data_IF_035317592011
#
_entry.id   IF_035317592011
#
_cell.length_a   1.000
_cell.length_b   1.000
_cell.length_c   1.000
_cell.angle_alpha   90.00
_cell.angle_beta   90.00
_cell.angle_gamma   90.00
#
_symmetry.space_group_name_H-M   'P 1'
#
loop_
_entity.id
_entity.type
_entity.pdbx_description
1 polymer ?
#
# COMPACT_ATOMS: atom_id res chain seq x y z
N UNK A 1 47.25 -51.24 28.85
CA UNK A 1 45.60 -51.54 28.70
C UNK A 1 44.95 -50.22 29.12
N UNK A 2 44.59 -49.40 27.97
CA UNK A 2 44.15 -49.69 27.09
C UNK A 2 42.72 -50.28 27.36
N UNK A 3 41.47 -48.96 27.42
CA UNK A 3 40.14 -49.10 27.54
C UNK A 3 39.92 -47.70 27.31
N UNK A 4 39.07 -47.89 26.25
CA UNK A 4 38.07 -46.79 25.69
C UNK A 4 37.13 -46.40 26.63
N UNK A 5 36.38 -45.33 25.57
CA UNK A 5 35.34 -44.34 26.45
C UNK A 5 34.27 -44.96 26.29
N UNK A 6 32.93 -44.92 27.66
CA UNK A 6 31.52 -44.86 27.55
C UNK A 6 31.23 -43.63 27.25
N UNK A 7 30.71 -43.80 26.52
CA UNK A 7 29.19 -42.39 25.81
C UNK A 7 27.90 -43.19 26.44
N UNK A 8 28.05 -41.85 27.57
CA UNK A 8 26.76 -42.12 28.46
C UNK A 8 25.62 -41.42 27.90
N UNK A 9 25.02 -41.33 26.47
CA UNK A 9 23.37 -40.74 26.30
C UNK A 9 22.92 -40.30 27.14
N UNK A 10 23.13 -39.01 26.96
CA UNK A 10 22.27 -38.14 28.02
C UNK A 10 20.50 -38.62 27.45
N UNK A 11 19.41 -38.35 28.64
CA UNK A 11 18.26 -38.87 27.94
C UNK A 11 17.80 -37.76 27.16
N UNK A 12 17.19 -37.67 25.99
CA UNK A 12 16.53 -36.56 25.12
C UNK A 12 15.47 -36.73 25.65
N UNK A 13 15.63 -34.97 26.09
CA UNK A 13 14.33 -34.35 27.10
C UNK A 13 13.25 -34.03 25.90
N UNK A 14 11.99 -34.92 25.72
CA UNK A 14 10.68 -34.96 24.89
C UNK A 14 10.44 -33.46 25.21
N UNK A 15 10.63 -32.68 24.36
CA UNK A 15 9.96 -31.50 24.10
C UNK A 15 8.30 -31.94 24.11
N UNK A 16 8.02 -31.66 24.92
CA UNK A 16 6.47 -31.68 25.18
C UNK A 16 5.83 -30.84 24.06
N UNK A 17 5.33 -31.08 22.98
CA UNK A 17 4.68 -29.80 21.78
C UNK A 17 2.78 -29.81 22.34
N UNK A 18 2.61 -29.18 23.49
CA UNK A 18 1.72 -29.10 23.91
C UNK A 18 1.71 -27.43 23.87
N UNK A 19 0.41 -26.64 22.68
CA UNK A 19 0.28 -25.54 22.56
C UNK A 19 0.13 -24.93 23.77
N UNK A 20 1.22 -24.12 24.37
CA UNK A 20 0.86 -23.07 25.42
C UNK A 20 -0.31 -22.40 25.59
N UNK A 21 -1.29 -22.86 26.68
CA UNK A 21 -2.45 -22.25 26.49
C UNK A 21 -1.98 -20.69 27.47
N UNK A 22 -3.11 -20.08 26.70
CA UNK A 22 -2.38 -18.09 26.87
C UNK A 22 -3.17 -18.22 28.27
N UNK A 23 -2.72 -18.30 29.01
CA UNK A 23 -3.33 -17.18 30.11
C UNK A 23 -3.22 -16.23 30.63
N UNK A 24 -4.59 -15.26 30.81
CA UNK A 24 -4.29 -13.96 30.92
C UNK A 24 -3.70 -13.51 32.12
N UNK A 25 -2.85 -13.12 32.68
CA UNK A 25 -2.48 -12.35 33.45
C UNK A 25 -3.61 -11.84 34.82
N UNK A 26 -3.67 -12.50 35.95
CA UNK A 26 -4.46 -11.88 37.00
C UNK A 26 -3.97 -10.85 37.45
N UNK A 27 -4.07 -9.39 37.47
CA UNK A 27 -3.80 -8.20 38.22
C UNK A 27 -4.19 -8.06 39.93
N UNK A 28 -3.55 -7.64 40.68
CA UNK A 28 -3.68 -7.31 41.91
C UNK A 28 -4.03 -6.23 41.94
N UNK A 29 -5.00 -5.80 43.16
CA UNK A 29 -5.71 -3.79 42.91
C UNK A 29 -4.80 -3.37 43.05
N UNK A 30 -3.55 -3.13 43.61
CA UNK A 30 -2.67 -2.29 43.41
C UNK A 30 -1.92 -2.03 41.92
N UNK A 31 -1.59 -3.29 41.09
CA UNK A 31 -1.51 -3.36 39.49
C UNK A 31 -3.02 -2.28 38.44
N UNK A 32 -3.58 -2.99 38.80
CA UNK A 32 -5.04 -2.05 38.79
C UNK A 32 -4.69 -0.53 38.58
N UNK A 33 -4.58 -0.19 39.81
CA UNK A 33 -4.78 1.28 40.58
C UNK A 33 -3.30 1.88 39.56
N UNK A 34 -2.62 1.48 39.31
CA UNK A 34 -1.26 1.82 38.38
C UNK A 34 -1.96 1.93 37.05
N UNK A 35 -1.88 0.82 36.36
CA UNK A 35 -2.50 0.75 35.05
C UNK A 35 -3.47 2.21 35.30
N UNK A 36 -4.70 2.03 35.88
CA UNK A 36 -5.81 3.21 36.05
C UNK A 36 -4.89 4.65 35.43
N UNK A 37 -4.03 5.16 36.92
CA UNK A 37 -3.42 6.23 36.76
C UNK A 37 -2.38 6.42 35.62
N UNK A 38 -1.62 5.20 34.62
CA UNK A 38 -1.03 5.42 33.34
C UNK A 38 -2.20 5.86 32.61
N UNK A 39 -3.20 5.32 32.38
CA UNK A 39 -4.33 5.55 31.36
C UNK A 39 -4.63 6.94 31.57
N UNK A 40 -5.19 7.22 32.57
CA UNK A 40 -5.21 8.93 33.36
C UNK A 40 -4.55 9.85 32.96
N UNK A 41 -3.28 9.55 32.74
CA UNK A 41 -1.79 10.16 32.30
C UNK A 41 -1.56 9.90 30.87
N UNK A 42 -2.32 9.15 29.78
CA UNK A 42 -1.79 8.92 28.63
C UNK A 42 -2.01 10.28 27.91
N UNK A 43 -0.53 10.96 27.35
CA UNK A 43 0.01 11.56 26.34
C UNK A 43 -0.18 11.02 25.00
N UNK A 44 -1.02 11.66 24.11
CA UNK A 44 -0.75 11.41 22.47
C UNK A 44 0.49 11.68 22.05
N UNK A 45 1.34 10.95 21.89
CA UNK A 45 2.59 10.87 21.38
C UNK A 45 2.84 11.21 19.75
N UNK A 46 1.75 10.91 19.27
CA UNK A 46 1.77 11.06 17.77
C UNK A 46 2.50 12.38 17.07
N UNK A 47 3.55 11.93 16.76
CA UNK A 47 3.79 13.74 15.85
C UNK A 47 3.16 14.38 15.23
N UNK A 48 2.96 15.84 14.79
CA UNK A 48 2.02 16.54 13.87
C UNK A 48 2.36 16.38 12.39
N UNK A 49 1.62 15.78 12.05
CA UNK A 49 1.39 15.64 10.71
C UNK A 49 1.21 16.77 9.79
N UNK A 50 2.70 17.46 9.56
CA UNK A 50 3.01 18.34 8.30
C UNK A 50 3.65 18.29 7.56
N UNK A 51 3.14 17.88 6.33
CA UNK A 51 3.20 17.45 5.08
C UNK A 51 3.60 18.69 4.22
N UNK A 52 5.38 18.26 4.01
CA UNK A 52 6.10 19.50 3.15
C UNK A 52 5.93 19.32 1.72
N UNK A 53 5.20 18.45 0.91
CA UNK A 53 5.10 18.40 -0.35
C UNK A 53 3.80 18.23 -0.76
N UNK A 54 2.55 19.28 -0.38
CA UNK A 54 1.07 18.88 -0.65
C UNK A 54 1.28 19.23 -1.86
N UNK A 55 0.41 18.12 -2.78
CA UNK A 55 0.16 18.53 -4.23
C UNK A 55 -0.98 19.72 -4.09
N UNK A 56 -0.13 21.32 -5.11
CA UNK A 56 -1.28 21.83 -4.74
C UNK A 56 -2.56 21.74 -5.15
N UNK A 57 -3.32 22.73 -4.57
CA UNK A 57 -4.68 22.83 -4.39
C UNK A 57 -5.27 23.59 -6.15
N UNK A 58 -4.40 24.08 -6.62
CA UNK A 58 -4.71 24.53 -7.89
C UNK A 58 -4.35 23.24 -9.47
N UNK A 59 -3.70 22.48 -9.24
CA UNK A 59 -4.29 21.65 -9.84
C UNK A 59 -5.16 20.66 -9.38
N UNK A 60 -5.77 20.63 -8.72
CA UNK A 60 -7.08 19.76 -8.07
C UNK A 60 -6.18 18.55 -7.20
N UNK A 61 -5.23 19.23 -6.84
CA UNK A 61 -4.34 17.90 -6.14
C UNK A 61 -4.43 16.56 -7.13
N UNK A 62 -4.07 16.79 -8.18
CA UNK A 62 -3.47 15.72 -9.27
C UNK A 62 -1.84 16.05 -9.20
N UNK A 63 -1.00 14.72 -9.02
CA UNK A 63 0.27 14.46 -9.15
C UNK A 63 0.60 14.91 -10.58
N UNK A 64 2.09 14.79 -10.96
CA UNK A 64 2.81 15.38 -12.42
C UNK A 64 2.18 14.00 -12.63
N UNK A 65 2.33 12.77 -12.54
CA UNK A 65 2.07 11.67 -13.24
C UNK A 65 0.94 11.52 -13.78
N UNK A 66 0.05 11.41 -13.05
CA UNK A 66 -1.71 11.72 -13.92
C UNK A 66 -1.68 12.76 -14.63
N UNK A 67 -1.24 14.03 -14.23
CA UNK A 67 -1.37 14.93 -15.45
C UNK A 67 -0.63 14.13 -17.04
N UNK A 68 0.99 14.08 -16.45
CA UNK A 68 1.37 13.40 -17.83
C UNK A 68 0.60 12.22 -18.26
N UNK A 69 -0.38 11.23 -17.85
CA UNK A 69 -0.21 9.94 -18.34
C UNK A 69 -1.84 10.61 -19.60
N UNK A 70 -2.56 11.55 -18.53
CA UNK A 70 -3.76 11.73 -19.67
C UNK A 70 -3.37 12.54 -20.19
N UNK A 71 -2.37 13.65 -20.49
CA UNK A 71 -2.10 13.97 -21.74
C UNK A 71 -1.39 13.34 -22.84
N UNK A 72 -0.15 12.54 -22.74
CA UNK A 72 -0.22 11.17 -23.27
C UNK A 72 -1.71 10.61 -24.12
N UNK A 73 -2.37 10.06 -23.00
CA UNK A 73 -3.68 9.35 -23.27
C UNK A 73 -4.31 9.83 -24.26
N UNK A 74 -4.26 11.49 -24.38
CA UNK A 74 -5.20 12.60 -25.30
C UNK A 74 -4.33 12.68 -26.83
N UNK A 75 -2.98 12.31 -26.53
CA UNK A 75 -2.22 13.08 -27.72
C UNK A 75 -2.84 11.43 -28.80
N UNK A 76 -2.36 9.88 -27.86
CA UNK A 76 -2.57 8.50 -28.55
C UNK A 76 -3.84 8.78 -29.18
N UNK A 77 -5.11 9.06 -28.23
CA UNK A 77 -6.91 9.44 -29.01
C UNK A 77 -6.73 10.11 -30.27
N UNK A 78 -6.12 11.28 -30.84
CA UNK A 78 -5.89 11.88 -31.47
C UNK A 78 -5.36 11.48 -32.76
N UNK A 79 -4.11 10.80 -32.21
CA UNK A 79 -3.69 9.63 -33.52
C UNK A 79 -3.98 8.95 -33.76
N UNK A 80 -4.92 7.95 -33.22
CA UNK A 80 -6.18 7.02 -33.39
C UNK A 80 -6.83 7.28 -34.26
N UNK A 81 -7.60 8.25 -33.76
CA UNK A 81 -8.54 8.99 -34.70
C UNK A 81 -8.12 9.13 -35.76
N UNK A 82 -7.09 10.20 -36.10
CA UNK A 82 -6.72 10.40 -37.78
C UNK A 82 -6.16 9.26 -38.54
N UNK A 83 -5.93 7.87 -38.15
CA UNK A 83 -5.24 6.86 -38.18
C UNK A 83 -6.77 6.01 -39.04
N UNK A 84 -7.78 6.48 -38.48
CA UNK A 84 -9.01 5.81 -38.69
C UNK A 84 -9.85 6.42 -40.15
N UNK A 85 -9.04 7.86 -39.73
CA UNK A 85 -9.89 8.56 -41.30
C UNK A 85 -9.50 8.66 -42.82
N UNK A 86 -7.94 7.92 -42.24
CA UNK A 86 -6.98 7.46 -43.46
C UNK A 86 -7.17 6.14 -43.77
N UNK A 87 -7.93 6.54 -44.91
CA UNK A 87 -8.25 4.94 -45.59
C UNK A 87 -6.95 3.90 -46.43
N UNK A 88 -5.92 4.51 -46.11
CA UNK A 88 -4.54 4.13 -46.33
C UNK A 88 -3.71 3.95 -45.15
N UNK A 89 -4.80 3.64 -44.40
CA UNK A 89 -3.59 4.01 -42.63
C UNK A 89 -2.91 2.78 -42.34
N UNK A 90 -1.83 2.59 -41.84
CA UNK A 90 -1.08 1.40 -41.56
C UNK A 90 -1.86 0.22 -40.65
N UNK A 91 -2.63 -0.50 -40.59
CA UNK A 91 -3.17 -1.32 -39.66
C UNK A 91 -2.18 -1.50 -38.48
N UNK A 92 -0.72 -2.49 -38.68
CA UNK A 92 -0.29 -2.02 -37.44
C UNK A 92 -0.07 -1.10 -36.30
N UNK A 93 0.07 0.51 -37.12
CA UNK A 93 -0.05 1.18 -36.49
C UNK A 93 -1.72 1.43 -35.13
N UNK A 94 -2.55 1.17 -36.20
CA UNK A 94 -3.71 1.53 -35.62
C UNK A 94 -3.79 0.18 -34.49
N UNK A 95 -3.16 -0.96 -34.39
CA UNK A 95 -3.62 -1.50 -33.14
C UNK A 95 -2.50 -1.26 -32.28
N UNK A 96 -1.25 -1.03 -33.01
CA UNK A 96 -0.31 -0.23 -31.56
C UNK A 96 -0.83 0.88 -30.30
N UNK A 97 -1.24 1.77 -31.58
CA UNK A 97 -1.93 2.91 -30.50
C UNK A 97 -3.31 2.47 -30.09
N UNK A 98 -3.87 1.73 -30.62
CA UNK A 98 -4.98 1.17 -29.80
C UNK A 98 -4.53 0.14 -28.14
N UNK A 99 -3.25 -0.06 -28.28
CA UNK A 99 -3.15 -1.25 -27.55
C UNK A 99 -2.03 -0.02 -26.46
N UNK A 100 -1.42 0.92 -26.98
CA UNK A 100 -0.53 1.73 -25.96
C UNK A 100 -1.90 2.39 -25.08
N UNK A 101 -3.15 2.60 -25.92
CA UNK A 101 -3.93 3.19 -24.82
C UNK A 101 -4.64 2.77 -23.82
N UNK A 102 -4.84 1.30 -24.14
CA UNK A 102 -5.42 0.49 -22.91
C UNK A 102 -4.44 0.35 -22.17
N UNK A 103 -2.99 0.42 -22.07
CA UNK A 103 -1.86 0.55 -21.55
C UNK A 103 -1.66 1.49 -20.17
N UNK A 104 -2.36 3.02 -21.03
CA UNK A 104 -2.22 3.89 -20.42
C UNK A 104 -3.54 4.51 -19.50
N UNK A 105 -4.56 3.46 -19.43
CA UNK A 105 -5.76 3.62 -18.91
C UNK A 105 -5.56 2.30 -17.73
N UNK A 106 -5.04 1.44 -17.85
CA UNK A 106 -4.31 0.52 -16.92
C UNK A 106 -3.21 1.13 -15.92
N UNK A 107 -2.38 2.10 -17.05
CA UNK A 107 -1.36 2.93 -15.72
C UNK A 107 -2.36 3.83 -14.66
N UNK A 108 -2.94 4.52 -15.73
CA UNK A 108 -4.04 5.49 -14.97
C UNK A 108 -4.69 5.03 -13.64
N UNK A 109 -5.28 4.06 -13.74
CA UNK A 109 -6.58 3.35 -13.08
C UNK A 109 -5.79 2.66 -11.67
N UNK A 110 -4.71 1.94 -12.01
CA UNK A 110 -3.68 1.34 -11.64
C UNK A 110 -2.70 2.49 -10.14
N UNK A 111 -2.34 3.52 -10.86
CA UNK A 111 -2.09 4.76 -10.01
C UNK A 111 -2.90 4.74 -8.93
N UNK A 112 -4.22 4.97 -9.56
CA UNK A 112 -5.90 5.48 -8.38
C UNK A 112 -5.84 4.67 -7.40
N UNK A 113 -6.08 3.30 -7.79
CA UNK A 113 -5.74 1.83 -6.76
C UNK A 113 -4.79 2.09 -5.67
N UNK A 114 -3.35 2.23 -6.10
CA UNK A 114 -2.45 2.09 -5.59
C UNK A 114 -2.61 3.61 -4.06
N UNK A 115 -3.04 4.64 -5.06
CA UNK A 115 -3.13 6.05 -4.03
C UNK A 115 -4.08 6.20 -2.88
N UNK A 116 -5.65 4.84 -3.25
CA UNK A 116 -6.37 5.11 -3.01
C UNK A 116 -6.07 4.66 -0.91
N UNK A 117 -4.93 3.73 -0.88
CA UNK A 117 -4.49 3.72 0.63
C UNK A 117 -3.64 5.07 1.59
N UNK A 118 -3.39 5.84 0.47
CA UNK A 118 -2.83 7.28 0.51
C UNK A 118 -3.65 8.19 1.20
N UNK A 119 -4.45 8.15 0.20
CA UNK A 119 -5.16 9.32 -0.37
C UNK A 119 -6.86 9.13 0.62
N UNK A 120 -6.55 8.98 1.80
CA UNK A 120 -7.68 9.36 3.14
C UNK A 120 -9.18 9.21 2.83
N UNK A 121 -9.59 8.18 3.03
CA UNK A 121 -10.73 7.37 3.13
C UNK A 121 -11.89 7.56 2.14
N UNK A 122 -12.50 6.69 1.65
CA UNK A 122 -13.51 6.87 0.82
C UNK A 122 -14.48 7.86 0.32
N UNK A 123 -14.11 8.38 -0.40
CA UNK A 123 -14.83 9.29 -1.16
C UNK A 123 -14.03 10.76 -1.04
N UNK A 124 -12.91 11.19 -0.47
CA UNK A 124 -12.17 12.46 -0.26
C UNK A 124 -11.83 13.05 -2.05
N UNK A 125 -11.85 12.36 -3.30
CA UNK A 125 -11.49 13.29 -4.18
C UNK A 125 -12.92 13.33 -5.14
N UNK A 126 -13.79 12.95 -5.04
CA UNK A 126 -15.11 13.23 -5.61
C UNK A 126 -15.72 14.64 -5.02
N UNK A 127 -15.24 15.08 -4.34
CA UNK A 127 -15.46 16.95 -3.95
C UNK A 127 -14.52 17.74 -4.65
N UNK A 128 -13.32 17.43 -5.59
CA UNK A 128 -12.60 18.59 -5.91
C UNK A 128 -12.74 18.46 -7.70
N UNK A 129 -13.45 17.87 -8.69
CA UNK A 129 -13.95 17.94 -9.21
C UNK A 129 -15.01 18.36 -8.94
N UNK A 130 -15.30 19.39 -9.74
CA UNK A 130 -16.78 20.48 -9.97
C UNK A 130 -16.77 19.85 -11.96
#
# INVERSE_FOLDING_TARGET
>A
MGDEPKDSKEPDKQEDDTPEEFIRPAYTPQEIAEIDKRVEQFKDETPDYNPQNILSPEYNGTSNYEAGILLVRQETEDRLRALKQDPNANKQEMFRAHEDLKTLDHLYENYNIGMNVFRTAHGGRAKLRK
#
